data_IF_492867453112
#
_entry.id   IF_492867453112
#
_cell.length_a   1.000
_cell.length_b   1.000
_cell.length_c   1.000
_cell.angle_alpha   90.00
_cell.angle_beta   90.00
_cell.angle_gamma   90.00
#
_symmetry.space_group_name_H-M   'P 1'
#
loop_
_entity.id
_entity.type
_entity.pdbx_description
1 polymer ?
#
# COMPACT_ATOMS: atom_id res chain seq x y z
N UNK A 1 15.29 3.91 7.37
CA UNK A 1 15.03 2.76 6.61
C UNK A 1 13.63 1.72 6.56
N UNK A 2 13.17 2.43 5.24
CA UNK A 2 11.65 1.86 4.96
C UNK A 2 11.48 0.81 5.52
N UNK A 3 10.86 0.05 6.44
CA UNK A 3 10.16 -1.46 6.49
C UNK A 3 9.18 -1.98 5.35
N UNK A 4 9.38 -1.92 4.29
CA UNK A 4 8.73 -2.48 3.01
C UNK A 4 9.29 -3.95 2.38
N UNK A 5 9.78 -4.69 3.11
CA UNK A 5 10.26 -6.13 2.82
C UNK A 5 8.63 -6.88 3.15
N UNK A 6 8.74 -7.65 2.91
CA UNK A 6 7.43 -8.80 3.20
C UNK A 6 5.89 -7.96 2.98
N UNK A 7 5.85 -6.92 2.72
CA UNK A 7 4.28 -6.13 2.48
C UNK A 7 3.97 -7.14 1.37
N UNK A 8 2.21 -6.81 1.72
CA UNK A 8 1.33 -7.38 0.54
C UNK A 8 1.19 -6.47 -0.08
N UNK A 9 1.14 -6.47 -1.51
CA UNK A 9 1.15 -5.42 -2.36
C UNK A 9 0.71 -5.80 -3.46
N UNK A 10 -0.77 -5.38 -4.09
CA UNK A 10 -1.63 -5.16 -5.36
C UNK A 10 -1.00 -4.40 -6.76
N UNK A 11 -0.72 -4.93 -7.73
CA UNK A 11 -0.46 -4.24 -8.89
C UNK A 11 -1.44 -3.77 -9.45
N UNK A 12 -1.49 -2.17 -9.69
CA UNK A 12 -2.46 -1.29 -9.72
C UNK A 12 -3.30 -2.34 -11.09
N UNK A 13 -4.14 -2.02 -10.84
CA UNK A 13 -5.35 -2.70 -11.89
C UNK A 13 -5.75 -2.06 -13.21
N UNK A 14 -5.56 -1.24 -13.06
CA UNK A 14 -5.17 -0.18 -14.59
C UNK A 14 -3.90 -0.24 -15.03
N UNK A 15 -2.54 -0.38 -15.11
CA UNK A 15 -1.47 -0.26 -15.29
C UNK A 15 -0.83 -0.46 -16.61
N UNK A 16 -0.54 0.77 -17.17
CA UNK A 16 -0.66 0.47 -18.65
C UNK A 16 0.71 -0.20 -19.21
N UNK A 17 1.48 -0.51 -18.48
CA UNK A 17 2.46 -1.21 -18.88
C UNK A 17 2.78 -1.94 -17.73
N UNK A 18 2.55 -3.30 -17.48
CA UNK A 18 2.62 -4.67 -16.98
C UNK A 18 4.00 -6.02 -17.38
N UNK A 19 4.80 -5.74 -17.21
CA UNK A 19 5.77 -6.73 -17.67
C UNK A 19 5.83 -8.24 -17.14
N UNK A 20 5.01 -8.41 -15.98
CA UNK A 20 4.28 -10.24 -15.94
C UNK A 20 3.31 -10.18 -15.92
N UNK A 21 1.86 -9.37 -16.60
CA UNK A 21 0.55 -9.55 -16.44
C UNK A 21 0.14 -9.72 -15.34
N UNK A 22 0.27 -9.34 -13.95
CA UNK A 22 -0.73 -9.43 -13.16
C UNK A 22 -0.95 -7.85 -12.20
N UNK A 23 -1.74 -7.46 -13.29
CA UNK A 23 -2.81 -6.16 -13.10
C UNK A 23 -3.30 -6.69 -11.58
N UNK A 24 -4.02 -5.88 -10.88
CA UNK A 24 -4.70 -6.38 -10.18
C UNK A 24 -4.31 -7.57 -9.06
N UNK A 25 -3.60 -8.12 -9.53
CA UNK A 25 -3.13 -9.45 -8.74
C UNK A 25 -1.96 -8.81 -7.13
N UNK A 26 -2.31 -9.73 -6.41
CA UNK A 26 -1.34 -9.30 -5.37
C UNK A 26 -0.02 -9.98 -5.47
N UNK A 27 0.65 -9.44 -4.77
CA UNK A 27 2.28 -10.00 -4.35
C UNK A 27 2.93 -9.79 -2.96
N UNK A 28 3.87 -10.32 -2.77
CA UNK A 28 4.93 -9.69 -1.73
C UNK A 28 5.94 -9.20 -2.01
N UNK A 29 6.69 -7.68 -1.87
CA UNK A 29 7.62 -6.74 -2.11
C UNK A 29 8.86 -7.97 -1.44
N UNK A 30 9.88 -8.51 -2.29
CA UNK A 30 10.52 -9.60 -1.95
C UNK A 30 12.35 -8.52 -2.16
N UNK A 31 12.43 -7.72 -2.72
CA UNK A 31 13.29 -6.62 -2.75
C UNK A 31 12.86 -4.88 -3.26
N UNK A 32 13.53 -3.65 -2.91
CA UNK A 32 13.03 -2.30 -2.62
C UNK A 32 14.59 -1.84 -3.33
N UNK A 33 14.61 -0.73 -4.78
CA UNK A 33 15.84 -0.36 -4.78
C UNK A 33 15.05 1.15 -4.88
N UNK A 34 14.50 2.24 -3.73
CA UNK A 34 14.40 3.36 -3.59
C UNK A 34 14.62 4.52 -4.85
N UNK A 35 16.29 4.28 -4.66
CA UNK A 35 17.02 5.06 -5.33
C UNK A 35 16.66 5.14 -6.82
N UNK A 36 16.57 4.23 -7.53
CA UNK A 36 16.13 3.57 -8.48
C UNK A 36 14.52 3.63 -9.28
N UNK A 37 13.70 3.11 -7.93
CA UNK A 37 12.45 3.25 -8.54
C UNK A 37 12.03 1.82 -8.87
N UNK A 38 12.74 0.84 -8.08
CA UNK A 38 12.42 -0.44 -8.51
C UNK A 38 12.16 -1.63 -7.60
N UNK A 39 11.20 -1.86 -7.81
CA UNK A 39 9.99 -2.94 -6.41
C UNK A 39 10.61 -4.54 -7.19
N UNK A 40 10.97 -5.47 -6.50
CA UNK A 40 10.29 -6.56 -6.83
C UNK A 40 9.47 -7.42 -6.41
N UNK A 41 8.47 -7.69 -6.71
CA UNK A 41 7.37 -8.31 -6.51
C UNK A 41 7.35 -9.88 -6.74
N UNK A 42 6.97 -11.04 -5.46
CA UNK A 42 7.11 -12.20 -5.52
C UNK A 42 5.79 -12.67 -5.93
N UNK A 43 5.17 -13.18 -6.90
CA UNK A 43 4.12 -13.62 -6.64
C UNK A 43 3.41 -15.00 -6.23
N UNK A 44 2.13 -15.22 -6.01
CA UNK A 44 1.81 -16.61 -6.20
C UNK A 44 2.54 -17.87 -6.52
N UNK A 45 1.90 -17.79 -7.91
CA UNK A 45 2.64 -18.45 -8.76
C UNK A 45 4.23 -18.72 -9.30
N UNK A 46 5.03 -18.12 -8.33
CA UNK A 46 6.40 -17.85 -7.90
C UNK A 46 7.12 -16.88 -9.14
N UNK A 47 6.34 -16.45 -10.04
CA UNK A 47 6.79 -15.49 -11.01
C UNK A 47 7.57 -14.09 -9.86
N UNK A 48 8.36 -13.36 -10.57
CA UNK A 48 8.78 -12.25 -10.01
C UNK A 48 8.47 -10.98 -10.96
N UNK A 49 7.94 -9.94 -10.42
CA UNK A 49 7.89 -8.77 -11.71
C UNK A 49 8.55 -7.62 -10.89
N UNK A 50 9.26 -7.03 -11.78
CA UNK A 50 10.03 -5.55 -11.77
C UNK A 50 8.69 -4.40 -11.74
N UNK A 51 8.43 -3.47 -10.78
CA UNK A 51 7.63 -2.21 -10.73
C UNK A 51 8.13 -1.43 -9.98
N UNK A 52 7.64 -0.09 -10.89
CA UNK A 52 7.91 1.41 -9.91
C UNK A 52 6.95 0.72 -8.82
N UNK A 53 7.91 2.14 -7.67
CA UNK A 53 6.83 2.09 -6.74
C UNK A 53 5.27 2.76 -6.59
N UNK A 54 4.88 3.67 -8.06
CA UNK A 54 4.04 4.21 -8.15
C UNK A 54 2.74 3.27 -8.95
N UNK A 55 3.31 2.30 -9.35
CA UNK A 55 2.61 0.94 -10.13
C UNK A 55 1.88 -0.29 -8.88
N UNK A 56 2.43 -0.10 -7.11
CA UNK A 56 1.89 -0.77 -6.50
C UNK A 56 1.34 -0.05 -5.52
N UNK A 57 0.10 -0.84 -5.07
CA UNK A 57 -0.67 -0.55 -3.95
C UNK A 57 -0.41 -1.19 -2.26
N UNK A 58 -0.90 -0.82 -1.65
CA UNK A 58 -0.68 -1.33 -0.07
C UNK A 58 -1.68 -0.77 0.86
N UNK A 59 -2.15 -1.45 1.53
CA UNK A 59 -2.61 -0.77 2.81
C UNK A 59 -1.90 0.39 3.32
N UNK A 60 -2.91 1.16 3.99
CA UNK A 60 -2.51 2.56 4.70
C UNK A 60 -1.92 1.41 6.13
N UNK A 61 -0.86 1.91 6.44
CA UNK A 61 -0.47 1.23 7.92
C UNK A 61 -1.55 1.56 9.41
N UNK A 62 -1.90 0.45 10.04
CA UNK A 62 -2.68 0.63 10.91
C UNK A 62 -2.76 1.81 12.13
N UNK A 63 -1.83 2.39 12.16
CA UNK A 63 -1.81 3.59 12.57
C UNK A 63 -2.73 4.72 12.11
N UNK A 64 -1.97 4.71 10.81
CA UNK A 64 -2.18 6.34 10.04
C UNK A 64 -3.71 5.87 9.61
N UNK A 65 -4.39 4.64 9.30
CA UNK A 65 -6.07 4.11 9.08
C UNK A 65 -6.63 5.37 10.36
N UNK A 66 -6.85 5.13 11.06
CA UNK A 66 -7.26 5.68 12.16
C UNK A 66 -7.09 7.00 12.10
N UNK A 67 -6.23 7.64 12.15
CA UNK A 67 -5.48 9.20 11.82
C UNK A 67 -6.81 9.55 10.44
N UNK A 68 -6.57 9.11 9.34
CA UNK A 68 -6.96 9.09 8.16
C UNK A 68 -9.25 9.17 8.14
N UNK A 69 -9.52 8.46 9.64
CA UNK A 69 -10.47 7.67 9.03
C UNK A 69 -11.09 9.08 10.44
N UNK A 70 -10.57 9.60 11.46
CA UNK A 70 -10.28 10.87 11.97
C UNK A 70 -10.46 11.89 10.87
N UNK A 71 -9.91 11.84 10.25
CA UNK A 71 -9.79 13.45 9.58
C UNK A 71 -10.80 13.42 8.77
N UNK A 72 -11.81 12.43 7.97
CA UNK A 72 -12.31 12.27 6.69
C UNK A 72 -13.74 11.88 7.76
N UNK A 73 -13.37 11.39 9.23
CA UNK A 73 -14.96 10.75 9.62
C UNK A 73 -16.47 12.35 8.97
N UNK A 74 -15.96 13.49 8.78
CA UNK A 74 -16.63 14.48 8.47
C UNK A 74 -17.27 14.83 7.07
N UNK A 75 -16.36 14.37 6.22
CA UNK A 75 -16.77 13.76 4.85
C UNK A 75 -17.11 12.95 4.03
N UNK A 76 -18.53 12.98 4.49
CA UNK A 76 -19.40 11.92 3.47
C UNK A 76 -18.99 10.35 4.20
N UNK A 77 -18.10 9.68 5.28
CA UNK A 77 -18.29 8.70 5.01
C UNK A 77 -19.69 8.60 5.89
N UNK A 78 -20.27 7.42 5.96
CA UNK A 78 -20.81 6.80 6.20
C UNK A 78 -21.03 5.77 7.36
N UNK A 79 -22.04 5.48 8.46
CA UNK A 79 -21.85 4.18 9.72
C UNK A 79 -21.37 3.08 9.32
N UNK A 80 -21.58 2.60 7.72
CA UNK A 80 -21.32 0.87 7.61
C UNK A 80 -19.76 1.74 7.27
N UNK A 81 -19.10 2.08 6.81
CA UNK A 81 -18.26 2.59 6.07
C UNK A 81 -16.76 2.88 7.46
N UNK A 82 -17.71 3.12 8.68
CA UNK A 82 -16.48 3.28 9.74
C UNK A 82 -16.52 1.76 10.23
N UNK A 83 -17.49 0.86 10.08
CA UNK A 83 -17.16 -0.40 10.55
C UNK A 83 -16.23 -1.06 9.51
N UNK A 84 -16.59 -0.66 8.12
CA UNK A 84 -15.50 -1.58 7.24
C UNK A 84 -14.05 -1.24 7.43
N UNK A 85 -14.07 0.10 7.84
CA UNK A 85 -12.24 0.78 8.25
C UNK A 85 -11.85 0.36 8.99
N UNK A 86 -12.88 0.26 10.48
CA UNK A 86 -12.38 -0.80 11.22
C UNK A 86 -11.96 -2.31 11.32
N UNK A 87 -12.96 -2.97 10.20
CA UNK A 87 -12.90 -4.60 10.20
C UNK A 87 -11.24 -4.29 9.23
N UNK A 88 -10.95 -3.51 8.33
CA UNK A 88 -9.67 -4.01 8.00
C UNK A 88 -8.68 -4.00 8.36
N UNK A 89 -8.70 -2.36 9.60
CA UNK A 89 -7.37 -2.45 10.86
C UNK A 89 -7.63 -3.57 11.71
N UNK A 90 -8.54 -4.23 12.22
CA UNK A 90 -8.21 -5.43 12.36
C UNK A 90 -7.54 -6.45 11.96
N UNK A 91 -7.89 -6.65 10.67
CA UNK A 91 -7.69 -7.66 9.71
C UNK A 91 -6.02 -7.67 9.48
N UNK A 92 -5.36 -6.00 9.43
CA UNK A 92 -4.12 -6.07 9.14
C UNK A 92 -3.39 -6.16 10.60
N UNK A 93 -4.38 -6.23 11.60
CA UNK A 93 -3.61 -5.97 12.92
C UNK A 93 -3.22 -7.31 13.43
N UNK A 94 -3.89 -8.36 12.86
CA UNK A 94 -3.41 -9.89 12.84
C UNK A 94 -2.04 -10.39 12.42
N UNK A 95 -1.23 -9.61 11.47
CA UNK A 95 -0.18 -9.92 10.97
C UNK A 95 -0.48 -11.30 10.30
N UNK A 96 -1.14 -11.72 10.20
CA UNK A 96 -0.99 -12.80 9.09
C UNK A 96 -1.09 -12.50 7.55
N UNK A 97 -0.82 -12.70 6.32
CA UNK A 97 -0.78 -12.75 5.19
C UNK A 97 -1.63 -12.96 4.32
N UNK A 98 -2.46 -13.76 5.15
CA UNK A 98 -3.70 -14.29 4.09
C UNK A 98 -4.87 -13.28 4.84
N UNK A 99 -4.86 -12.66 6.04
CA UNK A 99 -5.59 -11.35 6.74
C UNK A 99 -5.61 -10.23 5.54
N UNK A 100 -4.24 -9.86 5.66
CA UNK A 100 -3.36 -8.77 5.26
C UNK A 100 -4.32 -8.51 3.25
N UNK A 101 -4.47 -9.96 2.63
CA UNK A 101 -4.32 -9.89 1.11
C UNK A 101 -5.91 -9.91 1.32
N UNK A 102 -6.75 -10.30 2.07
CA UNK A 102 -8.18 -9.82 2.38
C UNK A 102 -8.76 -8.60 2.64
N UNK A 103 -7.56 -8.05 3.41
CA UNK A 103 -7.94 -6.37 3.93
C UNK A 103 -7.67 -5.95 2.87
N UNK A 104 -6.89 -6.20 1.56
CA UNK A 104 -6.23 -5.55 0.50
C UNK A 104 -7.35 -5.70 -0.32
N UNK A 105 -7.88 -6.80 -1.03
CA UNK A 105 -9.00 -7.04 -1.94
C UNK A 105 -10.24 -6.52 -1.44
N UNK A 106 -10.79 -6.09 0.24
CA UNK A 106 -11.89 -5.67 0.59
C UNK A 106 -11.88 -4.25 0.46
N UNK A 107 -10.46 -3.86 0.53
CA UNK A 107 -10.22 -1.65 0.40
C UNK A 107 -10.72 -1.90 -1.13
N UNK A 108 -10.10 -2.40 -2.11
CA UNK A 108 -10.36 -1.90 -3.02
C UNK A 108 -11.27 -2.41 -3.73
N UNK A 109 -11.94 -3.29 -3.16
CA UNK A 109 -13.50 -3.79 -3.81
C UNK A 109 -14.56 -2.49 -3.65
N UNK A 110 -14.44 -2.08 -2.82
CA UNK A 110 -14.86 -0.72 -2.16
C UNK A 110 -14.57 0.34 -2.44
N UNK A 111 -15.21 1.09 -3.40
CA UNK A 111 -14.09 2.62 -4.20
C UNK A 111 -14.64 3.74 -3.43
N UNK A 112 -15.43 3.71 -2.25
CA UNK A 112 -15.66 4.59 -1.73
C UNK A 112 -14.78 4.43 0.15
N UNK A 113 -13.90 3.67 0.21
CA UNK A 113 -13.22 3.10 1.14
C UNK A 113 -11.88 3.18 1.01
N UNK A 114 -11.05 2.98 -0.10
CA UNK A 114 -9.97 3.54 -1.44
C UNK A 114 -9.32 4.26 -0.91
N UNK A 115 -9.89 5.70 -0.40
CA UNK A 115 -9.09 6.79 -0.18
C UNK A 115 -8.36 6.73 1.36
N UNK A 116 -8.89 6.24 1.71
CA UNK A 116 -9.17 6.28 3.54
C UNK A 116 -8.23 5.16 3.66
N UNK A 117 -8.04 3.92 2.88
CA UNK A 117 -7.65 2.26 3.31
C UNK A 117 -6.78 2.24 2.03
N UNK A 118 -6.09 2.89 1.31
CA UNK A 118 -5.03 2.23 0.18
C UNK A 118 -4.07 3.48 -0.03
N UNK A 119 -2.88 2.97 -0.23
CA UNK A 119 -1.75 4.03 -0.48
C UNK A 119 -0.90 3.59 -1.25
N UNK A 120 -0.12 4.21 -2.75
CA UNK A 120 1.08 3.58 -3.35
C UNK A 120 2.21 3.49 -2.66
N UNK A 121 2.97 2.78 -3.15
CA UNK A 121 4.40 2.72 -2.22
C UNK A 121 5.11 3.94 -2.17
N UNK A 122 4.74 4.54 -3.88
CA UNK A 122 5.59 5.89 -3.62
C UNK A 122 5.17 6.88 -2.59
N UNK A 123 3.83 7.02 -2.53
CA UNK A 123 2.88 7.63 -1.49
C UNK A 123 3.63 8.02 -0.02
N UNK A 124 3.85 6.25 0.43
CA UNK A 124 3.95 5.38 1.33
C UNK A 124 5.54 6.06 1.85
N UNK A 125 6.57 5.90 0.95
CA UNK A 125 7.76 6.61 0.68
C UNK A 125 8.05 8.24 0.57
N UNK A 126 7.25 8.99 0.08
CA UNK A 126 7.19 10.07 0.26
C UNK A 126 7.09 10.89 1.81
N UNK A 127 5.66 10.11 2.04
CA UNK A 127 4.90 10.68 3.59
C UNK A 127 6.13 10.48 4.49
N UNK A 128 6.98 9.39 4.60
CA UNK A 128 7.65 8.33 5.56
C UNK A 128 9.14 9.61 5.37
N UNK A 129 9.40 9.77 4.20
CA UNK A 129 10.84 10.48 3.99
C UNK A 129 10.84 11.76 4.30
N UNK A 130 9.33 12.58 4.11
CA UNK A 130 9.43 14.05 5.19
C UNK A 130 9.44 14.20 6.52
N UNK A 131 9.13 12.60 7.01
CA UNK A 131 8.88 12.72 8.78
C UNK A 131 10.17 12.20 9.30
N UNK A 132 11.44 11.99 8.68
CA UNK A 132 12.83 11.61 8.83
C UNK A 132 13.46 12.91 9.04
N UNK A 133 13.84 13.03 9.96
CA UNK A 133 14.87 14.28 10.67
C UNK A 133 16.00 14.47 9.97
N UNK A 134 16.82 13.08 9.78
CA UNK A 134 18.18 12.94 9.38
C UNK A 134 18.15 13.17 7.85
N UNK A 135 16.94 13.01 6.98
CA UNK A 135 17.00 13.04 5.73
C UNK A 135 17.45 14.23 5.15
N UNK A 136 18.75 14.31 4.80
CA UNK A 136 19.31 15.63 4.16
C UNK A 136 19.58 15.41 2.47
N UNK A 137 18.59 15.90 2.08
CA UNK A 137 18.26 16.10 0.49
C UNK A 137 19.80 16.17 0.36
N UNK A 138 20.28 15.22 -0.94
CA UNK A 138 21.55 15.86 -1.15
C UNK A 138 21.97 16.71 -2.13
N UNK A 139 21.99 18.14 -1.58
CA UNK A 139 22.77 19.35 -2.24
C UNK A 139 23.55 18.90 -3.89
N UNK A 140 22.54 18.49 -4.68
CA UNK A 140 22.80 18.34 -5.96
C UNK A 140 23.23 19.79 -6.26
N UNK A 141 24.59 19.77 -7.41
CA UNK A 141 25.34 21.12 -7.35
C UNK A 141 24.60 21.54 -8.53
#
# INVERSE_FOLDING_TARGET
>A
MYELLDKVVMVHPTLTHDPVHMQGHMGTIYNLDVEKDEVLVKFKNQMIGLYSTDALLMLVPGEEILDKLRAHLHEEIDGQDVIDILGLYLLDATGELNYRKEALDLAMSRSNLMFATVVSVQDYIDVHRDLDPDYKPGRGR
#
